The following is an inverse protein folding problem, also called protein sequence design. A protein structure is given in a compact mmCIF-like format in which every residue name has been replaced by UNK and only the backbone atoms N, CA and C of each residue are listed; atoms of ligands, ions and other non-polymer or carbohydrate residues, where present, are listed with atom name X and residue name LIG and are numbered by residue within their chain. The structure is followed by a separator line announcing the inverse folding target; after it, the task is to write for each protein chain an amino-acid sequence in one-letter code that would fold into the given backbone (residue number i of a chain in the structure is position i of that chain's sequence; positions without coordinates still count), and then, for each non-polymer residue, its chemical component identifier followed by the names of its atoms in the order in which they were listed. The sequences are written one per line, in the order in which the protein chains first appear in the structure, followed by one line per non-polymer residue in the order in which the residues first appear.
data_IF_366531726160
#
_entry.id   IF_366531726160
#
_cell.length_a   1.000
_cell.length_b   1.000
_cell.length_c   1.000
_cell.angle_alpha   90.00
_cell.angle_beta   90.00
_cell.angle_gamma   90.00
#
_symmetry.space_group_name_H-M   'P 1'
#
loop_
_entity.id
_entity.type
_entity.pdbx_description
1 polymer ?
#
# COMPACT_ATOMS: atom_id res chain seq x y z
N UNK A 1 -18.50 0.80 -23.79
CA UNK A 1 -18.61 1.03 -22.84
C UNK A 1 -17.73 2.85 -22.60
N UNK A 2 -18.20 3.36 -22.15
CA UNK A 2 -17.59 5.04 -22.26
C UNK A 2 -16.34 4.86 -20.94
N UNK A 3 -15.57 5.32 -20.55
CA UNK A 3 -14.68 5.98 -19.58
C UNK A 3 -15.49 6.05 -18.27
N UNK A 4 -16.52 7.11 -18.91
CA UNK A 4 -17.07 7.89 -17.96
C UNK A 4 -18.14 6.71 -16.85
N UNK A 5 -18.77 5.62 -18.17
CA UNK A 5 -19.61 4.64 -17.58
C UNK A 5 -18.60 4.05 -16.65
N UNK A 6 -17.51 3.38 -16.90
CA UNK A 6 -17.30 2.32 -16.10
C UNK A 6 -16.53 3.07 -15.02
N UNK A 7 -16.04 4.88 -14.92
CA UNK A 7 -16.21 5.27 -13.57
C UNK A 7 -17.34 5.00 -12.86
N UNK A 8 -18.30 5.38 -13.08
CA UNK A 8 -19.52 5.32 -12.71
C UNK A 8 -20.22 4.53 -11.62
N UNK A 9 -19.94 3.09 -12.38
CA UNK A 9 -20.49 1.59 -12.26
C UNK A 9 -19.11 1.43 -11.08
N UNK A 10 -18.10 1.52 -11.06
CA UNK A 10 -17.09 1.12 -10.29
C UNK A 10 -17.13 1.85 -9.22
N UNK A 11 -17.32 3.48 -9.36
CA UNK A 11 -17.74 3.85 -7.71
C UNK A 11 -19.36 3.66 -7.31
N UNK A 12 -20.09 3.35 -8.17
CA UNK A 12 -21.20 2.59 -7.50
C UNK A 12 -21.12 1.29 -6.68
N UNK A 13 -20.46 0.47 -7.46
CA UNK A 13 -19.95 -0.65 -7.16
C UNK A 13 -18.79 -0.44 -5.67
N UNK A 14 -17.53 0.79 -4.96
CA UNK A 14 -17.33 0.76 -4.13
C UNK A 14 -18.22 1.44 -3.25
N UNK A 15 -19.31 2.60 -3.14
CA UNK A 15 -20.12 2.54 -2.38
C UNK A 15 -20.94 1.32 -1.91
N UNK A 16 -21.06 0.62 -2.20
CA UNK A 16 -22.14 -0.57 -2.11
C UNK A 16 -21.24 -1.56 -1.01
N UNK A 17 -19.79 -1.53 -1.27
CA UNK A 17 -18.98 -1.95 -0.18
C UNK A 17 -18.60 -1.22 0.53
N UNK A 18 -18.62 -0.08 0.52
CA UNK A 18 -18.23 1.20 1.73
C UNK A 18 -19.48 0.97 2.93
N UNK A 19 -20.81 0.68 2.34
CA UNK A 19 -21.81 0.82 3.28
C UNK A 19 -21.82 -0.50 3.90
N UNK A 20 -21.49 -1.75 3.64
CA UNK A 20 -21.28 -3.15 3.80
C UNK A 20 -20.41 -2.81 4.75
N UNK A 21 -19.27 -2.24 4.99
CA UNK A 21 -17.69 -2.67 5.54
C UNK A 21 -18.19 -1.47 6.58
N UNK A 22 -19.20 -0.74 6.52
CA UNK A 22 -19.66 0.18 7.98
C UNK A 22 -20.22 -0.70 9.17
N UNK A 23 -20.84 -1.37 9.02
CA UNK A 23 -21.33 -2.43 10.03
C UNK A 23 -20.21 -3.17 10.66
N UNK A 24 -18.99 -3.25 10.14
CA UNK A 24 -17.87 -4.12 10.13
C UNK A 24 -16.97 -2.82 11.16
N UNK A 25 -16.92 -2.18 11.23
CA UNK A 25 -16.18 -1.06 12.12
C UNK A 25 -14.72 -0.89 11.29
N UNK A 26 -14.67 -1.13 9.93
CA UNK A 26 -13.43 -1.57 8.97
C UNK A 26 -13.19 -0.28 7.95
N UNK A 27 -11.84 -0.27 7.85
CA UNK A 27 -11.50 0.61 6.80
C UNK A 27 -10.89 -0.09 5.98
N UNK A 28 -11.94 0.61 4.94
CA UNK A 28 -11.20 -0.43 3.54
C UNK A 28 -10.02 0.45 2.62
N UNK A 29 -9.14 0.24 1.68
CA UNK A 29 -8.16 0.66 0.73
C UNK A 29 -7.84 -0.34 -0.18
N UNK A 30 -8.74 0.56 -1.12
CA UNK A 30 -8.48 -0.34 -2.70
C UNK A 30 -8.33 0.75 -3.56
N UNK A 31 -7.02 -0.01 -4.52
CA UNK A 31 -6.79 0.28 -6.11
C UNK A 31 -8.09 1.02 -6.64
N UNK A 32 -8.34 1.62 -7.68
CA UNK A 32 -8.87 1.93 -7.93
C UNK A 32 -9.01 2.86 -9.71
N UNK A 33 -9.47 2.32 -10.44
CA UNK A 33 -9.10 3.26 -11.90
C UNK A 33 -10.55 4.26 -11.83
N UNK A 34 -9.61 5.40 -11.94
CA UNK A 34 -10.59 7.13 -12.22
C UNK A 34 -10.49 7.39 -13.38
N UNK A 35 -10.79 8.50 -14.12
CA UNK A 35 -10.76 9.02 -14.69
C UNK A 35 -10.80 10.78 -14.82
N UNK A 36 -9.29 11.05 -15.67
CA UNK A 36 -9.31 12.34 -15.24
C UNK A 36 -9.11 12.80 -16.84
N UNK A 37 -9.82 13.87 -17.40
CA UNK A 37 -9.89 14.64 -18.28
C UNK A 37 -9.70 13.31 -19.59
N UNK A 38 -10.51 12.30 -19.34
CA UNK A 38 -11.27 11.21 -20.07
C UNK A 38 -9.72 10.57 -20.43
N UNK A 39 -8.72 10.32 -19.30
CA UNK A 39 -7.70 9.46 -18.90
C UNK A 39 -7.99 8.60 -18.13
N UNK A 40 -7.51 7.21 -18.39
CA UNK A 40 -7.65 6.48 -17.41
C UNK A 40 -6.49 6.88 -16.03
N UNK A 41 -6.36 6.62 -14.92
CA UNK A 41 -5.78 6.86 -14.35
C UNK A 41 -6.07 5.77 -12.49
N UNK A 42 -5.00 5.55 -12.29
CA UNK A 42 -5.24 4.58 -11.31
C UNK A 42 -4.81 5.36 -9.90
N UNK A 43 -5.82 5.29 -8.89
CA UNK A 43 -5.73 5.97 -7.11
C UNK A 43 -6.11 4.91 -6.65
N UNK A 44 -5.72 5.53 -4.98
CA UNK A 44 -6.99 4.46 -4.07
C UNK A 44 -8.23 5.40 -3.66
N UNK A 45 -9.03 4.69 -3.19
CA UNK A 45 -10.03 4.85 -2.45
C UNK A 45 -10.43 4.11 -1.22
N UNK A 46 -10.41 5.19 -0.13
CA UNK A 46 -10.68 4.41 1.24
C UNK A 46 -11.94 4.65 1.04
N UNK A 47 -12.33 2.97 1.65
CA UNK A 47 -14.09 3.31 1.92
C UNK A 47 -13.70 3.21 3.64
N UNK A 48 -14.67 4.24 4.33
CA UNK A 48 -14.98 4.18 5.71
C UNK A 48 -16.04 4.90 6.07
N UNK A 49 -16.82 4.61 7.10
CA UNK A 49 -17.72 5.00 7.76
C UNK A 49 -18.91 5.06 6.43
N UNK A 50 -19.11 4.19 5.56
CA UNK A 50 -20.26 4.23 4.42
C UNK A 50 -19.64 5.16 3.02
N UNK A 51 -18.69 5.78 3.03
CA UNK A 51 -18.18 6.84 2.25
C UNK A 51 -16.86 6.22 1.20
N UNK A 52 -16.71 6.54 0.27
CA UNK A 52 -15.93 6.35 -0.79
C UNK A 52 -14.80 8.00 -0.48
N UNK A 53 -14.21 7.33 -0.50
CA UNK A 53 -12.91 8.66 -0.43
C UNK A 53 -11.76 8.59 -0.84
N UNK A 54 -11.37 9.61 -1.78
CA UNK A 54 -9.98 9.49 -2.32
C UNK A 54 -9.19 9.87 -1.84
N UNK A 55 -8.02 8.52 -1.68
CA UNK A 55 -7.25 8.59 -0.43
C UNK A 55 -6.15 9.13 -1.17
N UNK A 56 -5.82 9.57 -2.26
CA UNK A 56 -4.71 10.55 -2.90
C UNK A 56 -5.27 11.23 -4.49
N UNK A 57 -4.96 12.32 -4.13
CA UNK A 57 -5.61 12.95 -5.46
C UNK A 57 -4.62 12.70 -6.93
N UNK A 58 -4.61 11.42 -7.54
CA UNK A 58 -3.28 11.28 -8.50
C UNK A 58 -3.91 12.56 -9.64
N UNK A 59 -5.00 13.25 -9.63
CA UNK A 59 -5.11 14.86 -10.37
C UNK A 59 -4.19 15.79 -9.64
N UNK A 60 -3.44 15.98 -8.74
CA UNK A 60 -3.02 16.90 -8.41
C UNK A 60 -1.06 16.25 -8.84
N UNK A 61 -1.01 15.59 -9.32
CA UNK A 61 0.51 14.50 -10.02
C UNK A 61 0.53 15.38 -11.34
N UNK A 62 -0.56 14.91 -12.24
CA UNK A 62 -0.95 15.53 -13.62
C UNK A 62 -0.27 16.74 -14.02
N UNK A 63 -0.95 17.74 -12.79
CA UNK A 63 -0.63 18.94 -13.59
C UNK A 63 0.26 19.90 -12.99
N UNK A 64 1.40 19.12 -13.11
CA UNK A 64 2.84 19.34 -13.46
C UNK A 64 3.11 20.63 -12.18
N UNK A 65 2.17 20.68 -11.58
CA UNK A 65 2.56 22.42 -10.31
C UNK A 65 3.90 21.28 -9.42
N UNK A 66 4.98 22.19 -9.84
CA UNK A 66 5.99 21.70 -8.85
C UNK A 66 5.98 22.21 -7.74
N UNK A 67 5.53 21.04 -6.79
CA UNK A 67 5.09 21.68 -5.46
C UNK A 67 5.77 20.04 -4.66
N UNK A 68 6.71 20.20 -4.33
CA UNK A 68 7.10 18.67 -3.37
C UNK A 68 6.64 18.22 -2.70
N UNK A 69 5.59 18.68 -1.61
CA UNK A 69 4.87 18.17 -1.08
C UNK A 69 3.56 17.31 -1.02
N UNK A 70 3.56 17.52 -2.90
CA UNK A 70 2.01 16.74 -3.71
C UNK A 70 2.39 15.45 -4.16
N UNK A 71 3.69 15.10 -3.86
CA UNK A 71 4.26 13.29 -3.81
C UNK A 71 4.20 12.87 -2.25
N UNK A 72 3.96 13.60 -1.33
CA UNK A 72 3.95 13.28 0.08
C UNK A 72 2.81 11.88 0.11
N UNK A 73 3.23 10.64 0.47
CA UNK A 73 2.29 9.71 0.64
C UNK A 73 1.32 9.89 1.67
N UNK A 74 -0.14 9.73 1.19
CA UNK A 74 -1.01 9.85 2.02
C UNK A 74 -1.03 9.08 3.72
N UNK A 75 -1.46 9.71 4.91
CA UNK A 75 -0.95 8.79 5.81
C UNK A 75 -2.38 8.94 6.73
N UNK A 76 -2.86 8.01 7.50
CA UNK A 76 -3.97 7.36 7.79
C UNK A 76 -3.68 7.10 9.51
N UNK A 77 -4.23 7.80 10.34
CA UNK A 77 -4.53 7.15 11.53
C UNK A 77 -6.04 6.25 11.55
N UNK A 78 -5.62 5.21 12.21
CA UNK A 78 -6.63 3.84 12.24
C UNK A 78 -6.33 3.67 14.22
N UNK A 79 -7.11 4.08 14.78
CA UNK A 79 -6.96 3.68 16.74
C UNK A 79 -5.35 4.17 16.50
N UNK A 80 -4.72 5.03 16.39
CA UNK A 80 -3.84 5.44 17.44
C UNK A 80 -1.89 5.03 16.44
N UNK A 81 -2.80 3.81 15.38
CA UNK A 81 -1.90 3.52 14.38
C UNK A 81 -1.73 4.32 12.87
N UNK A 82 -0.26 4.82 13.20
CA UNK A 82 -0.43 5.80 11.48
C UNK A 82 0.05 4.92 10.22
N UNK A 83 -0.65 4.48 9.52
CA UNK A 83 -0.66 4.32 8.14
C UNK A 83 -0.03 4.95 6.97
N UNK A 84 1.24 4.40 6.23
CA UNK A 84 1.09 5.62 4.96
C UNK A 84 0.60 4.46 3.83
N UNK A 85 0.63 4.94 2.89
CA UNK A 85 -0.02 4.34 1.63
C UNK A 85 0.92 4.68 0.53
N UNK A 86 1.82 3.91 -0.12
CA UNK A 86 2.78 4.08 -1.15
C UNK A 86 2.40 3.39 -2.43
N UNK A 87 2.62 4.22 -3.79
CA UNK A 87 2.28 3.91 -4.82
C UNK A 87 3.86 3.59 -5.49
N UNK A 88 4.50 4.44 -5.09
CA UNK A 88 5.83 4.85 -6.12
C UNK A 88 6.80 4.60 -4.96
N UNK A 89 7.81 3.16 -4.35
CA UNK A 89 7.81 3.42 -3.58
C UNK A 89 9.57 4.60 -3.77
N UNK A 90 10.10 4.48 -4.86
CA UNK A 90 11.71 5.23 -5.07
C UNK A 90 11.23 6.78 -4.40
N UNK A 91 9.72 7.75 -5.15
CA UNK A 91 9.35 8.69 -5.08
C UNK A 91 9.10 9.24 -3.41
N UNK A 92 8.31 7.95 -2.75
CA UNK A 92 7.56 8.46 -2.04
C UNK A 92 8.14 8.00 -0.81
N UNK A 93 8.93 7.28 -0.17
CA UNK A 93 9.75 6.92 0.80
C UNK A 93 10.59 8.00 1.14
N UNK A 94 10.88 8.94 0.48
CA UNK A 94 11.43 10.09 0.67
C UNK A 94 11.08 10.87 1.62
N UNK A 95 9.76 10.93 0.91
CA UNK A 95 8.80 12.07 1.57
C UNK A 95 7.51 11.62 2.83
N UNK A 96 8.26 10.19 2.89
CA UNK A 96 7.55 9.22 4.35
C UNK A 96 7.56 10.13 5.37
N UNK A 97 6.48 11.15 6.10
CA UNK A 97 6.63 11.33 7.53
C UNK A 97 7.28 10.99 8.45
N UNK A 98 8.12 11.85 9.49
CA UNK A 98 8.25 10.67 10.73
C UNK A 98 7.10 10.17 11.28
N UNK A 99 7.25 9.35 12.54
CA UNK A 99 6.29 8.68 13.24
C UNK A 99 5.25 7.79 12.39
N UNK A 100 5.49 7.25 11.18
CA UNK A 100 4.39 6.30 10.57
C UNK A 100 5.14 5.03 11.27
N UNK A 101 4.19 4.32 11.63
CA UNK A 101 3.99 2.72 11.90
C UNK A 101 3.70 1.67 10.96
N UNK A 102 3.26 1.95 10.05
CA UNK A 102 3.06 0.67 8.99
C UNK A 102 3.03 1.52 7.39
N UNK A 103 4.22 1.37 6.55
CA UNK A 103 3.64 1.07 5.10
C UNK A 103 2.89 0.53 4.12
N UNK A 104 2.10 1.09 3.51
CA UNK A 104 0.56 -0.25 2.70
C UNK A 104 1.77 -0.03 1.38
N UNK A 105 2.15 -0.72 0.85
CA UNK A 105 2.87 -0.41 -0.52
C UNK A 105 2.19 -1.60 -1.66
N UNK A 106 1.61 -0.76 -2.36
CA UNK A 106 0.93 -1.88 -3.68
C UNK A 106 1.64 -1.86 -4.77
N UNK A 107 2.18 -3.14 -4.91
CA UNK A 107 3.08 -3.62 -6.23
C UNK A 107 2.17 -3.92 -7.47
N UNK A 108 2.10 -2.95 -8.47
CA UNK A 108 1.56 -3.41 -9.62
C UNK A 108 2.89 -3.83 -10.48
N UNK A 109 3.77 -4.34 -10.25
CA UNK A 109 4.64 -4.53 -11.17
C UNK A 109 4.46 -6.14 -11.77
N UNK A 110 3.93 -6.10 -13.12
CA UNK A 110 3.73 -7.04 -13.84
C UNK A 110 5.10 -7.48 -14.31
N UNK A 111 5.01 -8.70 -14.83
CA UNK A 111 6.65 -9.70 -15.19
C UNK A 111 5.94 -10.03 -16.27
N UNK A 112 6.60 -9.84 -17.35
CA UNK A 112 7.14 -10.06 -18.71
C UNK A 112 7.04 -11.78 -18.83
N UNK A 113 6.49 -12.35 -19.37
CA UNK A 113 6.21 -14.09 -19.16
C UNK A 113 7.78 -14.95 -19.49
N UNK A 114 8.20 -14.09 -20.55
CA UNK A 114 10.10 -14.20 -21.31
C UNK A 114 10.39 -13.77 -19.63
N UNK A 115 10.49 -13.62 -19.04
CA UNK A 115 11.38 -12.92 -18.21
C UNK A 115 11.83 -14.34 -16.76
N UNK A 116 12.62 -15.36 -16.90
CA UNK A 116 12.88 -15.94 -16.77
C UNK A 116 13.63 -15.73 -15.25
N UNK A 117 13.70 -14.64 -14.83
CA UNK A 117 14.62 -13.96 -13.75
C UNK A 117 13.34 -13.60 -12.48
N UNK A 118 12.52 -14.36 -12.56
CA UNK A 118 10.98 -13.57 -11.75
C UNK A 118 11.35 -13.87 -10.23
N UNK A 119 11.72 -14.94 -10.28
CA UNK A 119 11.50 -15.40 -8.40
C UNK A 119 13.35 -14.25 -8.29
N UNK A 120 14.09 -14.52 -8.81
CA UNK A 120 15.50 -13.89 -8.40
C UNK A 120 15.14 -12.70 -8.40
N UNK A 121 14.41 -11.51 -9.23
CA UNK A 121 14.00 -10.57 -8.93
C UNK A 121 13.01 -10.30 -7.53
N UNK A 122 12.02 -11.13 -7.27
CA UNK A 122 11.35 -11.07 -6.40
C UNK A 122 12.14 -11.26 -5.18
N UNK A 123 12.83 -12.62 -5.28
CA UNK A 123 14.18 -12.07 -4.09
C UNK A 123 14.63 -11.00 -3.53
N UNK A 124 15.81 -10.21 -4.67
CA UNK A 124 15.68 -9.08 -4.37
C UNK A 124 15.28 -7.96 -3.72
N UNK A 125 13.61 -7.88 -4.26
CA UNK A 125 12.85 -6.95 -4.18
C UNK A 125 12.79 -7.24 -2.74
N UNK A 126 12.38 -8.42 -1.80
CA UNK A 126 12.05 -8.63 -0.77
C UNK A 126 13.25 -8.14 0.47
N UNK A 127 14.56 -8.18 -0.46
CA UNK A 127 15.89 -7.90 0.71
C UNK A 127 16.10 -6.10 0.49
N UNK A 128 15.68 -5.59 -0.27
CA UNK A 128 15.33 -3.96 -0.54
C UNK A 128 14.27 -3.60 0.89
N UNK A 129 13.06 -4.00 0.60
CA UNK A 129 11.53 -3.70 1.42
C UNK A 129 12.01 -3.97 2.74
N UNK A 130 12.83 -5.02 3.88
CA UNK A 130 13.54 -5.40 4.73
C UNK A 130 14.30 -4.39 5.38
N UNK A 131 15.01 -4.25 4.44
CA UNK A 131 16.42 -2.75 4.81
C UNK A 131 15.79 -1.89 4.95
N UNK A 132 13.92 -1.32 4.28
CA UNK A 132 13.20 -0.08 4.18
C UNK A 132 12.34 -0.56 5.99
N UNK A 133 12.00 -1.47 5.86
CA UNK A 133 11.09 -1.49 7.13
C UNK A 133 12.00 -1.45 8.63
N UNK A 134 13.17 -2.28 8.53
CA UNK A 134 14.45 -2.04 9.31
C UNK A 134 14.95 -1.09 9.72
N UNK A 135 15.70 -0.11 8.59
CA UNK A 135 15.83 1.22 9.00
C UNK A 135 15.16 2.29 9.38
N UNK A 136 13.94 1.94 9.08
CA UNK A 136 13.19 2.89 9.14
C UNK A 136 12.39 2.72 10.78
N UNK A 137 12.39 1.39 11.23
CA UNK A 137 11.43 0.78 12.43
C UNK A 137 10.24 0.92 12.01
N UNK A 138 9.33 0.55 11.36
CA UNK A 138 8.58 0.48 10.52
C UNK A 138 7.99 -0.89 10.04
N UNK A 139 6.61 -1.34 10.07
CA UNK A 139 5.90 -2.34 9.68
C UNK A 139 5.59 -2.20 7.80
N UNK A 140 5.48 -3.30 7.43
CA UNK A 140 5.90 -2.76 6.11
C UNK A 140 5.00 -3.96 5.53
N UNK A 141 3.68 -3.77 4.92
CA UNK A 141 2.51 -4.27 4.05
C UNK A 141 2.99 -4.40 2.44
N UNK A 142 3.12 -5.17 1.96
CA UNK A 142 3.63 -5.29 0.31
C UNK A 142 2.18 -6.05 -0.41
N UNK A 143 1.46 -5.57 -0.75
CA UNK A 143 0.25 -6.09 -1.40
C UNK A 143 0.46 -6.14 -2.83
N UNK A 144 0.47 -7.29 -3.87
CA UNK A 144 0.81 -8.04 -5.08
C UNK A 144 -0.28 -8.69 -5.80
N UNK A 145 -0.96 -8.44 -6.54
CA UNK A 145 -1.62 -8.50 -7.27
C UNK A 145 -1.49 -10.19 -7.89
N UNK A 146 -2.06 -11.05 -7.85
CA UNK A 146 -2.30 -12.37 -8.86
C UNK A 146 -3.28 -12.68 -10.13
N UNK A 147 -2.75 -12.99 -11.08
CA UNK A 147 -2.93 -13.33 -12.53
C UNK A 147 -2.49 -12.70 -13.67
N UNK A 148 -2.92 -12.88 -14.77
CA UNK A 148 -2.63 -12.50 -15.95
C UNK A 148 -3.59 -11.71 -16.67
N UNK A 149 -3.05 -10.49 -17.30
CA UNK A 149 -3.53 -9.97 -18.08
C UNK A 149 -2.57 -8.71 -19.01
N UNK A 150 -2.85 -9.13 -20.56
CA UNK A 150 -2.66 -9.12 -21.68
C UNK A 150 -1.27 -10.03 -21.30
N UNK A 151 -0.40 -9.01 -22.07
CA UNK A 151 1.11 -10.09 -21.95
C UNK A 151 1.88 -10.25 -20.34
N UNK A 152 1.00 -9.25 -19.56
CA UNK A 152 1.55 -9.55 -18.23
C UNK A 152 1.07 -10.27 -17.33
N UNK A 153 1.86 -10.73 -16.32
CA UNK A 153 1.55 -11.79 -15.34
C UNK A 153 1.99 -11.04 -14.31
N UNK A 154 1.11 -11.02 -13.48
CA UNK A 154 1.33 -10.68 -11.55
C UNK A 154 1.37 -12.15 -10.87
N UNK A 155 2.27 -12.62 -10.52
CA UNK A 155 2.40 -13.59 -9.82
C UNK A 155 2.31 -13.83 -7.76
N UNK A 156 1.30 -12.36 -7.45
CA UNK A 156 1.02 -12.27 -6.25
C UNK A 156 2.25 -12.35 -5.08
N UNK A 157 1.99 -13.35 -4.15
CA UNK A 157 3.33 -13.67 -2.69
C UNK A 157 3.25 -12.20 -2.24
N UNK A 158 2.04 -11.41 -2.03
CA UNK A 158 1.78 -10.75 -1.05
C UNK A 158 2.75 -11.12 0.08
N UNK A 159 3.09 -9.90 1.39
CA UNK A 159 3.62 -10.39 2.25
C UNK A 159 3.96 -8.82 3.59
N UNK A 160 3.73 -9.12 5.17
CA UNK A 160 4.25 -8.24 5.84
C UNK A 160 5.60 -8.45 6.54
N UNK A 161 5.93 -7.44 6.57
CA UNK A 161 7.68 -7.45 7.61
C UNK A 161 6.81 -6.57 8.84
N UNK A 162 7.67 -7.03 9.74
CA UNK A 162 7.85 -6.70 11.35
C UNK A 162 8.90 -5.33 10.86
N UNK A 163 8.54 -4.59 11.96
CA UNK A 163 9.62 -3.48 12.23
C UNK A 163 11.87 -3.44 12.54
N UNK A 164 11.63 -4.87 12.22
CA UNK A 164 13.40 -5.09 12.23
C UNK A 164 13.54 -6.13 10.82
N UNK A 165 12.37 -5.97 9.88
CA UNK A 165 12.63 -6.40 8.79
C UNK A 165 12.66 -7.85 8.35
N UNK A 166 11.42 -8.28 9.46
CA UNK A 166 11.53 -9.85 9.41
C UNK A 166 9.98 -10.08 8.63
N UNK A 167 10.30 -11.14 8.38
CA UNK A 167 9.08 -11.62 6.98
C UNK A 167 7.66 -12.64 8.58
N UNK A 168 6.52 -11.58 8.80
CA UNK A 168 6.25 -12.21 9.94
C UNK A 168 4.54 -12.87 9.14
N UNK A 169 4.43 -12.41 8.18
CA UNK A 169 3.17 -13.12 7.55
C UNK A 169 3.77 -13.12 5.68
N UNK A 170 3.25 -14.37 4.63
CA UNK A 170 3.60 -14.14 3.68
C UNK A 170 2.36 -15.27 3.13
N UNK A 171 1.67 -14.76 1.57
CA UNK A 171 1.18 -14.99 0.85
C UNK A 171 1.82 -15.98 -0.29
N UNK A 172 0.90 -17.38 -0.87
CA UNK A 172 1.53 -18.18 -1.87
C UNK A 172 1.63 -17.10 -3.08
N UNK A 173 3.17 -17.68 -4.27
CA UNK A 173 2.83 -17.16 -5.54
C UNK A 173 1.84 -17.61 -6.27
N UNK A 174 1.13 -17.03 -7.46
CA UNK A 174 0.20 -17.55 -8.11
C UNK A 174 -1.13 -18.13 -7.90
N UNK A 175 -1.41 -17.67 -6.20
CA UNK A 175 -2.69 -18.33 -5.50
C UNK A 175 -3.09 -17.09 -5.05
N UNK A 176 -4.71 -16.81 -5.08
CA UNK A 176 -5.55 -15.79 -4.28
C UNK A 176 -5.31 -15.87 -3.08
N UNK A 177 -4.90 -14.94 -2.15
CA UNK A 177 -4.87 -15.31 -0.33
C UNK A 177 -5.43 -14.06 -0.07
N UNK A 178 -5.61 -14.42 1.07
CA UNK A 178 -6.08 -13.31 2.30
C UNK A 178 -4.77 -13.74 3.28
N UNK A 179 -4.54 -12.48 3.63
CA UNK A 179 -2.96 -12.22 4.99
C UNK A 179 -3.96 -11.70 5.82
N UNK A 180 -3.85 -12.01 7.19
CA UNK A 180 -4.27 -11.45 8.35
C UNK A 180 -2.91 -11.30 9.57
N UNK A 181 -3.00 -9.96 9.85
CA UNK A 181 -2.29 -9.76 10.34
C UNK A 181 -2.06 -8.55 11.81
N UNK A 182 -1.67 -9.44 13.22
CA UNK A 182 -1.79 -8.47 14.02
C UNK A 182 -0.63 -7.29 13.94
N UNK A 183 -0.48 -6.03 13.95
CA UNK A 183 0.02 -5.00 13.93
C UNK A 183 0.44 -4.43 14.88
N UNK A 184 1.38 -4.40 15.75
CA UNK A 184 1.89 -4.21 17.40
C UNK A 184 2.66 -2.98 17.22
N UNK A 185 2.21 -1.87 17.65
CA UNK A 185 2.88 -0.35 18.05
C UNK A 185 4.26 -1.26 18.83
N UNK A 186 5.37 -0.68 17.78
CA UNK A 186 6.74 -0.73 18.59
C UNK A 186 6.93 -0.34 19.97
N UNK A 187 6.61 -1.14 21.20
CA UNK A 187 6.69 -0.40 22.33
C UNK A 187 8.35 0.34 22.40
N UNK A 188 8.44 1.27 21.71
CA UNK A 188 9.97 2.08 22.39
C UNK A 188 10.17 2.40 23.69
N UNK A 189 10.97 0.75 23.72
CA UNK A 189 11.66 0.96 24.87
C UNK A 189 12.30 2.38 25.35
N UNK A 190 11.48 3.00 26.05
CA UNK A 190 12.02 4.18 26.76
C UNK A 190 12.77 3.98 27.56
N UNK A 191 13.75 4.46 27.38
CA UNK A 191 14.92 4.38 28.63
C UNK A 191 15.40 3.22 28.90
N UNK A 192 16.31 3.30 28.22
CA UNK A 192 17.98 2.92 29.64
C UNK A 192 17.96 4.45 30.19
N UNK A 193 17.43 4.65 30.89
CA UNK A 193 17.53 5.71 31.70
C UNK A 193 18.49 5.31 33.23
N UNK A 194 19.53 5.93 32.84
CA UNK A 194 20.70 5.67 34.19
C UNK A 194 20.68 4.95 34.98
N UNK A 195 21.22 3.69 34.86
CA UNK A 195 22.03 2.79 36.30
C UNK A 195 23.24 3.43 36.00
N UNK A 196 23.68 4.96 36.57
CA UNK A 196 24.77 4.92 37.41
C UNK A 196 25.38 3.28 38.11
N UNK A 197 26.44 2.63 37.25
CA UNK A 197 27.02 1.82 38.31
C UNK A 197 28.25 2.16 39.16
N UNK A 198 27.94 1.18 39.84
CA UNK A 198 29.07 1.78 41.41
C UNK A 198 29.90 1.95 41.76
#
# INVERSE_FOLDING_TARGET
VGAADFEHDMLAGLTGVAERIQELDMICIVPAAVSFEGQPLLDYMMLKDGHVVPARSSIALQRGENNDTRWAPPVFDVDGVRIAVIFDLDRELEMLPTGVDLIAYFQFNAFDMTDRETAAIAAVRSGAYRKIASKRSVWFACMAPVGAYDESVYTGGSFVLDDCGRVVAQAPCFEESLLVQEIQRGVMLDALEDHELP
#
